data_IF_190860604992
#
_entry.id   IF_190860604992
#
_cell.length_a   1.000
_cell.length_b   1.000
_cell.length_c   1.000
_cell.angle_alpha   90.00
_cell.angle_beta   90.00
_cell.angle_gamma   90.00
#
_symmetry.space_group_name_H-M   'P 1'
#
loop_
_entity.id
_entity.type
_entity.pdbx_description
1 polymer ?
#
# COMPACT_ATOMS: atom_id res chain seq x y z
N UNK A 1 -63.23 -11.17 -12.01
CA UNK A 1 -62.60 -10.40 -12.23
C UNK A 1 -61.67 -10.43 -11.06
N UNK A 2 -60.40 -11.21 -11.90
CA UNK A 2 -59.53 -11.32 -10.48
C UNK A 2 -58.08 -10.22 -10.37
N UNK A 3 -58.44 -10.27 -9.08
CA UNK A 3 -57.82 -8.72 -8.51
C UNK A 3 -56.38 -9.29 -8.63
N UNK A 4 -54.92 -8.55 -9.06
CA UNK A 4 -53.79 -8.47 -9.14
C UNK A 4 -53.66 -7.45 -8.35
N UNK A 5 -52.68 -8.25 -7.18
CA UNK A 5 -52.69 -7.41 -6.05
C UNK A 5 -51.51 -6.73 -6.54
N UNK A 6 -51.86 -5.17 -6.32
CA UNK A 6 -51.43 -4.08 -6.48
C UNK A 6 -49.78 -4.37 -5.78
N UNK A 7 -48.47 -4.29 -6.64
CA UNK A 7 -46.89 -4.20 -5.98
C UNK A 7 -47.15 -3.51 -4.83
N UNK A 8 -46.25 -4.50 -3.67
CA UNK A 8 -46.07 -3.38 -2.52
C UNK A 8 -44.79 -2.47 -2.70
N UNK A 9 -45.43 -1.14 -2.67
CA UNK A 9 -44.30 -0.39 -2.71
C UNK A 9 -43.75 -0.46 -2.55
N UNK A 10 -42.13 -1.37 -3.22
CA UNK A 10 -40.98 -1.62 -2.58
C UNK A 10 -39.96 -0.32 -2.66
N UNK A 11 -39.47 0.15 -1.42
CA UNK A 11 -38.61 1.49 -0.91
C UNK A 11 -37.03 1.29 -1.68
N UNK A 12 -37.32 2.11 -2.50
CA UNK A 12 -35.96 2.49 -3.44
C UNK A 12 -34.80 2.98 -2.07
N UNK A 13 -33.38 2.08 -2.04
CA UNK A 13 -32.80 2.65 -1.29
C UNK A 13 -31.70 3.00 -1.65
N UNK A 14 -31.24 2.62 -2.91
CA UNK A 14 -30.05 3.25 -3.84
C UNK A 14 -29.89 2.96 -5.15
N UNK A 15 -29.61 3.05 -6.10
CA UNK A 15 -29.56 2.95 -7.90
C UNK A 15 -28.15 3.36 -8.10
N UNK A 16 -27.13 2.43 -8.76
CA UNK A 16 -26.07 3.00 -9.39
C UNK A 16 -26.15 1.71 -10.73
N UNK A 17 -25.39 2.31 -12.14
CA UNK A 17 -25.03 2.02 -13.58
C UNK A 17 -24.67 0.06 -12.41
N UNK A 18 -25.30 -0.83 -13.60
CA UNK A 18 -24.48 -1.87 -13.50
C UNK A 18 -22.67 -2.09 -14.17
N UNK A 19 -22.32 -1.30 -14.87
CA UNK A 19 -21.41 -0.73 -15.68
C UNK A 19 -20.97 -0.12 -16.73
N UNK A 20 -22.00 0.24 -17.03
CA UNK A 20 -22.29 1.58 -17.77
C UNK A 20 -23.94 2.08 -17.91
N UNK A 21 -24.01 3.38 -17.85
CA UNK A 21 -25.75 3.79 -17.57
C UNK A 21 -26.80 3.03 -18.82
N UNK A 22 -26.03 2.79 -20.04
CA UNK A 22 -26.40 1.91 -21.51
C UNK A 22 -26.37 0.50 -21.47
N UNK A 23 -25.82 0.19 -20.49
CA UNK A 23 -25.64 -2.06 -20.37
C UNK A 23 -26.43 -1.84 -18.99
N UNK A 24 -26.76 -1.19 -17.98
CA UNK A 24 -27.21 -1.85 -16.97
C UNK A 24 -27.67 -0.81 -16.21
N UNK A 25 -28.78 -1.53 -14.90
CA UNK A 25 -28.72 -0.85 -13.86
C UNK A 25 -28.81 -1.46 -12.39
N UNK A 26 -28.37 -1.26 -11.13
CA UNK A 26 -28.58 -1.80 -10.07
C UNK A 26 -29.23 -1.12 -8.97
N UNK A 27 -30.54 -1.86 -8.79
CA UNK A 27 -31.53 -1.24 -7.89
C UNK A 27 -31.56 -1.91 -6.15
N UNK A 28 -30.80 -0.98 -5.12
CA UNK A 28 -31.37 -1.98 -4.02
C UNK A 28 -32.99 -1.25 -3.10
N UNK A 29 -33.82 -2.51 -3.08
CA UNK A 29 -34.95 -2.27 -2.46
C UNK A 29 -34.96 -2.68 -1.02
N UNK A 30 -35.57 -1.98 0.15
CA UNK A 30 -36.56 -2.60 0.91
C UNK A 30 -37.96 -3.23 0.77
N UNK A 31 -37.84 -4.87 1.03
CA UNK A 31 -38.81 -5.32 0.48
C UNK A 31 -39.19 -6.03 2.24
N UNK A 32 -40.31 -6.64 2.21
CA UNK A 32 -40.91 -7.12 3.36
C UNK A 32 -40.03 -8.41 3.86
N UNK A 33 -39.54 -9.01 3.01
CA UNK A 33 -38.36 -10.04 4.06
C UNK A 33 -36.98 -9.13 4.13
N UNK A 34 -37.14 -7.78 3.86
CA UNK A 34 -35.48 -7.36 3.73
C UNK A 34 -34.72 -7.14 2.71
N UNK A 35 -33.79 -5.70 2.69
CA UNK A 35 -33.02 -5.91 1.65
C UNK A 35 -32.40 -6.50 0.72
N UNK A 36 -33.01 -6.34 -0.41
CA UNK A 36 -32.67 -6.93 -2.00
C UNK A 36 -32.07 -6.04 -3.20
N UNK A 37 -31.31 -6.40 -4.14
CA UNK A 37 -30.71 -5.63 -5.16
C UNK A 37 -31.46 -6.28 -6.72
N UNK A 38 -31.71 -5.78 -7.29
CA UNK A 38 -32.30 -6.52 -8.60
C UNK A 38 -31.42 -5.35 -9.50
N UNK A 39 -31.00 -6.46 -10.31
CA UNK A 39 -29.99 -6.21 -11.09
C UNK A 39 -30.34 -6.32 -12.74
N UNK A 40 -30.72 -5.52 -13.26
CA UNK A 40 -31.11 -5.58 -15.05
C UNK A 40 -29.80 -5.24 -15.63
N UNK A 41 -29.23 -5.76 -16.89
CA UNK A 41 -28.03 -6.16 -17.73
C UNK A 41 -29.18 -6.06 -18.82
N UNK A 42 -29.32 -4.78 -19.85
CA UNK A 42 -30.07 -3.96 -21.10
C UNK A 42 -29.07 -3.72 -21.93
N UNK A 43 -28.26 -4.00 -22.50
CA UNK A 43 -27.17 -3.15 -23.51
C UNK A 43 -28.06 -2.80 -24.34
N UNK A 44 -27.74 -1.02 -24.97
CA UNK A 44 -28.30 -0.59 -25.79
C UNK A 44 -28.72 -1.46 -27.10
N UNK A 45 -29.27 -1.12 -28.03
CA UNK A 45 -29.95 -2.04 -29.05
C UNK A 45 -30.03 -3.19 -29.07
N UNK A 46 -30.27 -4.22 -27.87
CA UNK A 46 -30.47 -5.32 -27.70
C UNK A 46 -31.90 -5.95 -27.42
N UNK A 47 -32.48 -6.52 -28.02
CA UNK A 47 -33.87 -7.24 -27.26
C UNK A 47 -32.96 -8.30 -26.16
N UNK A 48 -31.67 -8.59 -25.72
CA UNK A 48 -31.50 -9.69 -25.01
C UNK A 48 -31.22 -8.85 -23.92
N UNK A 49 -32.32 -9.26 -22.84
CA UNK A 49 -31.74 -8.99 -21.48
C UNK A 49 -31.48 -9.80 -19.99
N UNK A 50 -31.15 -9.56 -19.06
CA UNK A 50 -31.00 -10.57 -17.79
C UNK A 50 -31.13 -9.64 -16.57
N UNK A 51 -31.59 -10.28 -16.02
CA UNK A 51 -32.07 -9.54 -14.68
C UNK A 51 -32.80 -10.50 -13.49
N UNK A 52 -31.65 -10.35 -12.40
CA UNK A 52 -31.83 -11.19 -11.32
C UNK A 52 -31.59 -10.57 -10.45
N UNK A 53 -32.10 -10.78 -8.76
CA UNK A 53 -32.54 -10.35 -7.57
C UNK A 53 -30.72 -11.32 -6.86
N UNK A 54 -30.08 -10.32 -6.21
CA UNK A 54 -29.15 -10.52 -5.00
C UNK A 54 -30.13 -10.19 -3.98
N UNK A 55 -29.30 -10.98 -2.72
CA UNK A 55 -29.18 -10.14 -1.69
C UNK A 55 -28.12 -9.40 -1.29
N UNK A 56 -27.67 -8.98 -0.27
CA UNK A 56 -26.47 -8.29 0.08
C UNK A 56 -25.43 -8.89 0.37
N UNK A 57 -25.58 -10.38 1.00
CA UNK A 57 -24.55 -11.47 1.26
C UNK A 57 -23.84 -11.83 -0.30
N UNK A 58 -25.15 -12.48 -0.95
CA UNK A 58 -24.62 -12.78 -2.86
C UNK A 58 -24.38 -11.91 -3.12
N UNK A 59 -24.57 -10.40 -2.92
CA UNK A 59 -23.93 -9.25 -3.80
C UNK A 59 -22.52 -9.27 -3.40
N UNK A 60 -22.01 -9.43 -2.31
CA UNK A 60 -20.92 -9.60 -1.71
C UNK A 60 -19.81 -10.22 -2.14
N UNK A 61 -20.37 -12.18 -2.05
CA UNK A 61 -19.80 -13.20 -2.98
C UNK A 61 -19.48 -12.58 -4.40
N UNK A 62 -20.55 -12.26 -5.15
CA UNK A 62 -20.64 -11.73 -6.46
C UNK A 62 -19.11 -11.06 -7.11
N UNK A 63 -19.37 -9.93 -5.86
CA UNK A 63 -17.90 -9.01 -5.80
C UNK A 63 -16.77 -9.52 -5.66
N UNK A 64 -16.55 -10.44 -5.01
CA UNK A 64 -15.10 -11.02 -4.13
C UNK A 64 -15.14 -12.13 -5.43
N UNK A 65 -15.74 -12.96 -6.34
CA UNK A 65 -15.51 -13.10 -6.98
C UNK A 65 -14.92 -13.02 -8.43
N UNK A 66 -16.08 -11.47 -8.89
CA UNK A 66 -15.48 -10.85 -10.02
C UNK A 66 -13.99 -10.09 -9.92
N UNK A 67 -13.73 -9.64 -8.70
CA UNK A 67 -12.35 -9.56 -8.31
C UNK A 67 -11.33 -10.27 -8.45
N UNK A 68 -11.72 -11.68 -7.78
CA UNK A 68 -10.80 -12.68 -8.40
C UNK A 68 -10.26 -13.19 -9.20
N UNK A 69 -11.37 -12.72 -10.29
CA UNK A 69 -11.14 -13.10 -12.04
C UNK A 69 -10.56 -11.88 -12.15
N UNK A 70 -10.81 -10.96 -11.80
CA UNK A 70 -9.87 -9.81 -12.53
C UNK A 70 -8.55 -9.41 -11.89
N UNK A 71 -8.03 -10.24 -10.99
CA UNK A 71 -6.62 -10.31 -10.47
C UNK A 71 -5.97 -11.28 -11.31
N UNK A 72 -6.90 -12.41 -11.58
CA UNK A 72 -6.23 -13.49 -12.20
C UNK A 72 -5.89 -12.91 -13.63
N UNK A 73 -6.66 -12.35 -14.65
CA UNK A 73 -6.72 -11.70 -15.74
C UNK A 73 -5.18 -10.74 -15.39
N UNK A 74 -5.53 -10.03 -14.75
CA UNK A 74 -4.83 -9.09 -15.05
C UNK A 74 -2.74 -9.79 -14.75
N UNK A 75 -3.27 -10.44 -13.76
CA UNK A 75 -1.94 -11.04 -13.37
C UNK A 75 -1.35 -12.01 -14.76
N UNK A 76 -1.82 -12.88 -15.48
CA UNK A 76 -2.15 -13.24 -16.63
C UNK A 76 -1.19 -12.43 -17.58
N UNK A 77 -1.42 -11.00 -17.69
CA UNK A 77 -0.95 -9.80 -18.83
C UNK A 77 0.12 -9.34 -18.20
N UNK A 78 1.00 -10.26 -17.14
CA UNK A 78 2.33 -10.32 -16.47
C UNK A 78 3.49 -10.83 -17.10
N UNK A 79 3.42 -11.16 -18.40
CA UNK A 79 3.84 -11.92 -19.62
C UNK A 79 5.50 -11.55 -19.33
N UNK A 80 6.09 -13.20 -19.07
CA UNK A 80 7.53 -13.28 -18.97
C UNK A 80 8.41 -11.93 -19.79
N UNK A 81 7.90 -11.90 -20.84
CA UNK A 81 8.26 -10.73 -21.80
C UNK A 81 8.02 -8.92 -21.04
N UNK A 82 7.04 -8.80 -20.87
CA UNK A 82 6.92 -8.06 -20.18
C UNK A 82 7.98 -8.03 -18.80
N UNK A 83 7.98 -9.04 -17.80
CA UNK A 83 9.01 -8.56 -16.61
C UNK A 83 10.36 -8.60 -17.15
N UNK A 84 10.92 -8.70 -18.21
CA UNK A 84 11.85 -9.11 -18.06
C UNK A 84 12.36 -7.79 -19.03
N UNK A 85 11.53 -6.84 -19.37
CA UNK A 85 11.58 -5.26 -20.13
C UNK A 85 10.96 -4.55 -18.81
N UNK A 86 10.55 -4.91 -17.80
CA UNK A 86 10.46 -4.15 -16.50
C UNK A 86 11.91 -4.11 -15.81
N UNK A 87 12.33 -5.49 -15.95
CA UNK A 87 13.70 -5.35 -14.94
C UNK A 87 15.06 -4.94 -15.93
N UNK A 88 14.90 -4.80 -17.03
CA UNK A 88 16.05 -4.45 -18.08
C UNK A 88 15.97 -2.54 -17.59
N UNK A 89 14.80 -2.26 -17.78
CA UNK A 89 14.35 -0.64 -17.91
C UNK A 89 13.81 0.27 -16.52
N UNK A 90 13.39 -0.57 -15.71
CA UNK A 90 12.89 0.30 -14.57
C UNK A 90 13.51 -0.40 -13.05
N UNK A 91 13.63 -1.61 -12.80
CA UNK A 91 13.64 -2.38 -12.03
C UNK A 91 15.16 -3.86 -11.75
N UNK A 92 16.05 -3.27 -12.13
CA UNK A 92 17.33 -4.31 -12.57
C UNK A 92 17.52 -5.16 -11.41
N UNK A 93 17.65 -5.06 -10.31
CA UNK A 93 17.93 -5.85 -9.11
C UNK A 93 16.65 -6.32 -8.59
N UNK A 94 15.75 -6.51 -9.31
CA UNK A 94 14.48 -7.46 -8.63
C UNK A 94 14.05 -8.50 -9.60
N UNK A 95 13.46 -9.16 -8.67
CA UNK A 95 13.14 -10.60 -8.77
C UNK A 95 12.08 -10.35 -9.89
N UNK A 96 11.46 -11.82 -10.37
CA UNK A 96 9.58 -11.55 -11.03
C UNK A 96 9.09 -11.72 -10.23
N UNK A 97 9.01 -12.09 -8.75
CA UNK A 97 8.04 -11.78 -8.01
C UNK A 97 8.17 -11.06 -7.45
N UNK A 98 8.90 -9.71 -7.04
CA UNK A 98 8.91 -8.98 -6.32
C UNK A 98 7.99 -7.99 -7.84
N UNK A 99 8.80 -7.58 -9.12
CA UNK A 99 7.97 -6.73 -9.87
C UNK A 99 6.41 -7.10 -9.97
N UNK A 100 5.95 -8.41 -10.24
CA UNK A 100 4.70 -8.81 -10.18
C UNK A 100 3.97 -7.72 -9.03
N UNK A 101 4.34 -8.15 -7.55
CA UNK A 101 4.01 -7.50 -6.86
C UNK A 101 4.04 -5.54 -6.44
N UNK A 102 4.86 -5.21 -7.05
CA UNK A 102 4.90 -3.68 -7.29
C UNK A 102 4.30 -3.45 -8.24
N UNK A 103 3.83 -4.30 -9.14
CA UNK A 103 2.90 -4.09 -10.64
C UNK A 103 1.33 -4.22 -10.67
N UNK A 104 1.49 -5.09 -9.60
CA UNK A 104 -0.25 -5.03 -9.20
C UNK A 104 -0.69 -4.06 -7.73
N UNK A 105 0.39 -3.46 -6.67
CA UNK A 105 0.21 -2.65 -6.10
C UNK A 105 0.12 -1.27 -6.81
N UNK A 106 0.43 -0.99 -7.86
CA UNK A 106 0.58 0.03 -9.16
C UNK A 106 -0.71 -0.28 -10.01
N UNK A 107 -1.06 -1.24 -9.98
CA UNK A 107 -2.79 -1.33 -10.58
C UNK A 107 -3.59 -1.05 -9.55
N UNK A 108 -3.88 -1.22 -8.59
CA UNK A 108 -4.67 -0.80 -7.54
C UNK A 108 -4.51 0.46 -7.18
N UNK A 109 -3.17 1.41 -7.21
CA UNK A 109 -3.85 2.66 -7.59
C UNK A 109 -3.76 3.46 -8.51
N UNK A 110 -3.50 2.81 -9.87
CA UNK A 110 -3.74 3.63 -10.92
C UNK A 110 -4.54 3.65 -11.91
N UNK A 111 -5.20 1.81 -11.69
CA UNK A 111 -6.22 1.38 -12.99
C UNK A 111 -5.53 0.76 -13.51
N UNK A 112 -6.24 0.47 -15.01
CA UNK A 112 -6.19 0.19 -16.05
C UNK A 112 -5.21 0.76 -17.22
N UNK A 113 -4.72 1.93 -16.67
CA UNK A 113 -3.33 2.99 -17.30
C UNK A 113 -1.98 1.86 -17.51
N UNK A 114 -1.71 0.84 -16.80
CA UNK A 114 -0.17 0.03 -16.58
C UNK A 114 -0.07 -0.38 -17.58
N UNK A 115 -1.09 -1.37 -18.45
CA UNK A 115 -0.83 -1.82 -19.85
C UNK A 115 -0.12 -1.10 -21.13
N UNK A 116 0.83 -0.97 -21.49
CA UNK A 116 1.07 -0.48 -23.12
C UNK A 116 0.69 -0.88 -24.15
N UNK A 117 1.08 -0.44 -25.30
CA UNK A 117 0.93 -0.80 -26.84
C UNK A 117 1.75 -2.86 -26.55
N UNK A 118 1.05 -3.74 -27.26
CA UNK A 118 2.02 -4.89 -27.47
C UNK A 118 2.09 -5.91 -26.01
N UNK A 119 1.91 -5.60 -25.18
CA UNK A 119 2.20 -6.47 -23.91
C UNK A 119 2.92 -5.49 -23.14
N UNK A 120 3.94 -4.49 -23.50
CA UNK A 120 5.10 -3.72 -22.48
C UNK A 120 4.27 -2.57 -21.91
N UNK A 121 4.58 -2.38 -20.72
CA UNK A 121 4.35 -1.47 -19.16
C UNK A 121 4.42 -0.46 -20.27
N UNK A 122 3.49 0.70 -19.74
CA UNK A 122 3.06 2.07 -20.29
C UNK A 122 4.23 2.54 -19.79
N UNK A 123 4.63 3.68 -20.43
CA UNK A 123 5.70 4.75 -20.56
C UNK A 123 5.15 5.59 -19.08
N UNK A 124 4.35 5.80 -18.84
CA UNK A 124 3.84 7.01 -17.25
C UNK A 124 4.04 5.95 -16.25
N UNK A 125 3.36 4.45 -16.57
CA UNK A 125 3.94 3.39 -15.53
C UNK A 125 4.99 3.22 -15.51
N UNK A 126 6.25 3.11 -16.20
CA UNK A 126 7.35 2.83 -16.31
C UNK A 126 8.18 3.58 -15.44
N UNK A 127 7.74 5.06 -15.54
CA UNK A 127 7.97 6.07 -14.73
C UNK A 127 7.89 6.02 -13.32
N UNK A 128 6.76 5.83 -12.85
CA UNK A 128 6.10 5.95 -11.58
C UNK A 128 7.03 4.37 -10.78
N UNK A 129 7.57 3.61 -11.81
CA UNK A 129 7.76 2.35 -10.92
C UNK A 129 9.08 3.26 -10.52
N UNK A 130 9.66 3.61 -11.53
CA UNK A 130 11.17 3.94 -11.09
C UNK A 130 11.13 5.48 -9.79
N UNK A 131 10.16 6.02 -10.15
CA UNK A 131 9.72 7.25 -8.85
C UNK A 131 10.15 6.12 -7.49
N UNK A 132 9.15 5.48 -7.41
CA UNK A 132 8.62 4.65 -6.14
C UNK A 132 10.07 3.99 -6.04
N UNK A 133 10.78 3.27 -6.33
CA UNK A 133 11.93 2.39 -6.22
C UNK A 133 13.42 3.71 -5.62
N UNK A 134 12.98 4.89 -6.35
CA UNK A 134 13.87 5.71 -6.11
C UNK A 134 13.65 6.76 -4.64
N UNK A 135 12.30 6.35 -4.49
CA UNK A 135 11.75 7.26 -2.80
C UNK A 135 11.88 5.82 -1.97
N UNK A 136 12.11 4.74 -2.53
CA UNK A 136 12.24 3.57 -1.23
C UNK A 136 13.91 3.67 -0.93
N UNK A 137 14.88 3.42 -1.77
CA UNK A 137 16.07 3.82 -1.76
C UNK A 137 16.28 4.72 -1.08
N UNK A 138 15.59 6.05 -1.53
CA UNK A 138 15.87 7.35 -0.66
C UNK A 138 15.55 7.36 0.95
N UNK A 139 14.48 6.59 1.36
CA UNK A 139 14.19 6.09 2.56
C UNK A 139 14.91 5.63 3.27
N UNK A 140 15.39 4.42 2.44
CA UNK A 140 16.28 3.34 3.59
C UNK A 140 17.58 4.15 3.56
N UNK A 141 18.44 4.94 2.72
CA UNK A 141 19.40 5.83 3.04
C UNK A 141 19.11 6.59 4.33
N UNK A 142 17.93 7.12 4.15
CA UNK A 142 17.69 8.45 5.38
C UNK A 142 17.40 7.74 6.74
N UNK A 143 16.92 6.56 6.58
CA UNK A 143 16.94 5.59 7.59
C UNK A 143 18.15 4.97 8.33
N UNK A 144 19.35 4.53 7.61
CA UNK A 144 20.54 4.00 8.08
C UNK A 144 21.66 5.49 8.11
N UNK A 145 21.77 6.49 7.75
CA UNK A 145 21.69 8.11 8.34
C UNK A 145 21.68 8.11 9.67
N UNK A 146 20.16 8.19 9.94
CA UNK A 146 19.18 8.52 11.26
C UNK A 146 20.30 7.48 12.25
N UNK A 147 20.51 6.31 11.84
CA UNK A 147 21.10 5.41 13.10
C UNK A 147 22.69 5.86 13.03
N UNK A 148 23.00 5.83 12.20
CA UNK A 148 24.13 6.44 12.39
C UNK A 148 24.77 7.84 13.05
N UNK A 149 24.12 8.43 13.01
CA UNK A 149 23.80 9.65 13.88
C UNK A 149 23.78 9.54 15.25
N UNK A 150 22.74 8.32 15.42
CA UNK A 150 22.27 8.15 16.47
C UNK A 150 23.26 7.32 17.59
N UNK A 151 23.90 6.33 16.88
CA UNK A 151 25.34 5.71 17.36
C UNK A 151 26.46 6.85 17.35
N UNK A 152 26.84 7.83 16.64
CA UNK A 152 27.41 8.88 17.21
C UNK A 152 27.29 9.70 18.32
N UNK A 153 26.11 9.78 17.88
CA UNK A 153 25.68 10.44 19.33
C UNK A 153 25.78 9.97 20.81
N UNK A 154 25.54 8.79 20.64
CA UNK A 154 25.88 7.85 22.06
C UNK A 154 27.31 7.73 22.30
N UNK A 155 27.99 7.28 21.46
CA UNK A 155 29.70 7.79 21.11
C UNK A 155 29.74 8.62 22.00
N UNK A 156 29.53 10.30 21.82
CA UNK A 156 29.67 11.48 21.91
C UNK A 156 29.19 11.71 23.55
N UNK A 157 28.45 10.95 24.06
CA UNK A 157 27.91 10.92 25.18
C UNK A 157 28.85 10.06 25.75
N UNK A 158 29.23 9.10 25.76
CA UNK A 158 30.27 8.31 26.69
C UNK A 158 31.71 8.77 26.78
N UNK A 159 32.09 9.52 25.45
CA UNK A 159 33.43 10.44 25.66
C UNK A 159 33.31 11.72 26.28
N UNK A 160 32.66 12.19 26.67
CA UNK A 160 31.99 13.18 27.40
C UNK A 160 32.16 12.99 29.00
N UNK A 161 31.58 11.72 29.45
CA UNK A 161 31.72 10.63 30.58
C UNK A 161 33.72 10.84 31.03
N UNK A 162 33.91 10.29 30.25
CA UNK A 162 35.56 10.21 30.70
C UNK A 162 36.38 11.15 30.39
N UNK A 163 36.19 12.22 29.65
CA UNK A 163 36.51 13.65 30.16
C UNK A 163 36.14 14.05 31.59
N UNK A 164 35.02 13.93 31.79
CA UNK A 164 34.62 14.18 33.29
C UNK A 164 35.43 13.22 34.21
N UNK A 165 34.88 12.09 34.14
CA UNK A 165 35.80 10.99 34.91
C UNK A 165 37.20 11.72 34.77
N UNK A 166 38.24 11.88 34.27
CA UNK A 166 39.71 12.34 33.85
C UNK A 166 39.69 13.69 34.48
N UNK A 167 38.89 14.72 34.41
CA UNK A 167 38.69 15.87 35.14
C UNK A 167 38.95 15.63 36.75
N UNK A 168 37.86 15.01 37.32
CA UNK A 168 37.38 14.17 38.63
C UNK A 168 38.79 13.61 39.14
N UNK A 169 39.30 12.46 38.25
CA UNK A 169 40.62 12.09 38.83
C UNK A 169 41.46 13.26 39.15
N UNK A 170 41.81 13.92 38.21
CA UNK A 170 43.03 15.00 38.58
C UNK A 170 42.80 15.91 39.53
N UNK A 171 41.52 15.87 39.96
CA UNK A 171 41.08 17.08 41.08
C UNK A 171 41.14 16.59 42.13
N UNK A 172 41.22 15.07 42.40
CA UNK A 172 41.52 14.05 43.28
C UNK A 172 42.80 14.00 43.75
N UNK A 173 43.87 13.38 42.32
CA UNK A 173 45.38 14.00 42.87
C UNK A 173 45.76 15.20 43.45
N UNK A 174 45.27 16.08 42.79
CA UNK A 174 45.59 17.40 43.38
C UNK A 174 45.02 17.73 44.90
N UNK A 175 44.14 17.33 45.19
CA UNK A 175 43.62 17.46 46.65
C UNK A 175 44.16 16.53 47.63
N UNK A 176 44.61 14.82 47.35
CA UNK A 176 45.36 14.39 47.70
C UNK A 176 46.92 14.85 48.04
N UNK A 177 47.48 15.40 46.70
CA UNK A 177 48.44 16.03 46.84
C UNK A 177 49.05 17.20 48.01
N UNK A 178 47.90 18.08 47.64
CA UNK A 178 47.45 19.40 48.78
C UNK A 178 47.34 18.57 50.51
N UNK A 179 46.52 17.51 50.32
CA UNK A 179 46.37 16.87 51.73
C UNK A 179 48.35 16.53 52.57
N UNK A 180 49.01 15.71 51.66
CA UNK A 180 50.08 15.94 51.68
C UNK A 180 50.96 16.45 52.21
N UNK A 181 50.88 17.49 51.69
CA UNK A 181 51.61 19.43 51.60
C UNK A 181 50.90 19.24 53.28
N UNK A 182 49.89 19.92 53.55
CA UNK A 182 49.15 19.82 54.74
C UNK A 182 49.72 19.75 55.69
N UNK A 183 49.57 17.97 55.75
CA UNK A 183 49.87 17.32 56.94
C UNK A 183 51.46 17.22 57.20
N UNK A 184 52.20 18.38 57.02
CA UNK A 184 53.82 18.39 56.68
C UNK A 184 54.62 16.78 56.53
N UNK A 185 54.48 15.96 55.87
CA UNK A 185 54.75 15.04 55.50
C UNK A 185 55.70 15.08 53.96
N UNK A 186 56.67 15.95 54.63
CA UNK A 186 58.37 16.15 53.54
C UNK A 186 58.40 14.70 53.85
N UNK A 187 58.72 14.07 52.92
CA UNK A 187 59.84 12.80 52.54
C UNK A 187 60.91 13.56 52.50
N UNK A 188 62.14 13.74 53.15
CA UNK A 188 63.53 13.77 52.70
C UNK A 188 63.81 12.63 51.80
#
# INVERSE_FOLDING_TARGET
MVTVPTPEKREEIARAPFVHPEVGEMVAYLDTEGPIIDVQVKPEESDMFCEFTLTPLEARELAESLRTIADQAQRAGWTRKMLADVRRHYLPDATDDEIRDRLDALTERLGERIHGFRGQLSSQAGRQLLAEDAAAAAGQASGALGEVVEQLAQLGQVSGRLVEAQKAFTDLERLHRASIDNAGIRSK
#
